data_IF_146173838986
#
_entry.id   IF_146173838986
#
_cell.length_a   1.000
_cell.length_b   1.000
_cell.length_c   1.000
_cell.angle_alpha   90.00
_cell.angle_beta   90.00
_cell.angle_gamma   90.00
#
_symmetry.space_group_name_H-M   'P 1'
#
loop_
_entity.id
_entity.type
_entity.pdbx_description
1 polymer ?
#
# COMPACT_ATOMS: atom_id res chain seq x y z
N UNK A 1 12.67 36.63 -12.86
CA UNK A 1 12.89 35.71 -12.37
C UNK A 1 11.56 34.34 -12.19
N UNK A 2 11.42 33.36 -13.20
CA UNK A 2 10.41 32.36 -13.19
C UNK A 2 11.33 31.04 -12.80
N UNK A 3 10.43 31.09 -12.18
CA UNK A 3 10.78 29.85 -10.56
C UNK A 3 8.55 29.16 -11.00
N UNK A 4 9.07 28.33 -12.52
CA UNK A 4 7.50 27.18 -12.32
C UNK A 4 8.39 25.85 -12.31
N UNK A 5 7.49 25.07 -11.46
CA UNK A 5 8.11 23.62 -11.15
C UNK A 5 7.45 23.36 -10.28
N UNK A 6 5.71 22.80 -10.04
CA UNK A 6 5.25 22.16 -9.33
C UNK A 6 6.05 20.60 -8.89
N UNK A 7 6.29 20.48 -7.71
CA UNK A 7 6.65 19.03 -7.13
C UNK A 7 5.23 18.68 -6.29
N UNK A 8 4.53 17.86 -7.53
CA UNK A 8 3.75 17.33 -6.87
C UNK A 8 3.54 15.53 -6.78
N UNK A 9 2.83 14.93 -6.01
CA UNK A 9 3.07 13.48 -6.00
C UNK A 9 3.15 13.19 -6.97
N UNK A 10 4.11 12.30 -7.77
CA UNK A 10 4.35 11.68 -9.14
C UNK A 10 3.72 10.47 -9.26
N UNK A 11 2.98 10.29 -10.33
CA UNK A 11 2.26 9.09 -10.64
C UNK A 11 2.46 8.42 -11.84
N UNK A 12 2.69 7.17 -11.74
CA UNK A 12 2.79 6.03 -12.84
C UNK A 12 1.61 4.94 -12.68
N UNK A 13 1.21 5.06 -14.30
CA UNK A 13 0.77 3.72 -14.49
C UNK A 13 1.53 2.09 -15.10
N UNK A 14 0.99 1.58 -14.70
CA UNK A 14 1.78 0.01 -14.73
C UNK A 14 1.03 -0.82 -15.25
N UNK A 15 0.93 -0.91 -16.35
CA UNK A 15 0.20 -2.18 -17.38
C UNK A 15 -0.09 -3.48 -16.49
N UNK A 16 -1.12 -4.50 -16.94
CA UNK A 16 -1.02 -5.66 -16.82
C UNK A 16 0.15 -6.67 -16.93
N UNK A 17 0.58 -6.40 -18.02
CA UNK A 17 2.32 -7.03 -18.25
C UNK A 17 3.09 -7.08 -17.26
N UNK A 18 3.00 -5.85 -16.82
CA UNK A 18 4.20 -5.48 -15.76
C UNK A 18 3.91 -5.70 -13.99
N UNK A 19 2.48 -6.05 -13.74
CA UNK A 19 2.14 -6.15 -12.59
C UNK A 19 2.68 -7.15 -11.46
N UNK A 20 3.04 -8.63 -12.68
CA UNK A 20 3.81 -9.44 -11.59
C UNK A 20 5.15 -8.98 -11.03
N UNK A 21 6.09 -7.56 -11.11
CA UNK A 21 6.81 -7.22 -10.52
C UNK A 21 6.31 -6.43 -9.38
N UNK A 22 5.04 -6.22 -9.00
CA UNK A 22 4.20 -5.38 -7.70
C UNK A 22 3.66 -6.42 -6.86
N UNK A 23 3.99 -7.99 -7.37
CA UNK A 23 3.41 -8.41 -6.26
C UNK A 23 1.98 -7.76 -5.72
N UNK A 24 0.80 -8.16 -6.50
CA UNK A 24 -0.23 -7.45 -5.01
C UNK A 24 -0.78 -9.11 -4.96
N UNK A 25 -0.48 -10.13 -4.99
CA UNK A 25 -0.90 -11.34 -4.39
C UNK A 25 -0.29 -11.41 -2.66
N UNK A 26 0.91 -10.70 -2.83
CA UNK A 26 2.11 -10.75 -1.80
C UNK A 26 1.25 -11.14 -0.18
N UNK A 27 0.35 -10.43 0.04
CA UNK A 27 -0.19 -10.22 1.55
C UNK A 27 -1.71 -11.05 1.61
N UNK A 28 -2.04 -11.32 -0.09
CA UNK A 28 -2.93 -12.47 -0.02
C UNK A 28 -3.14 -13.89 0.20
N UNK A 29 -3.63 -14.04 1.51
CA UNK A 29 -3.93 -15.88 1.65
C UNK A 29 -4.54 -16.48 1.09
N UNK A 30 -3.90 -17.56 0.36
CA UNK A 30 -4.30 -18.56 -0.87
C UNK A 30 -6.14 -19.19 -0.79
N UNK A 31 -6.68 -19.09 0.06
CA UNK A 31 -7.68 -19.16 0.39
C UNK A 31 -8.74 -17.88 0.05
N UNK A 32 -7.74 -16.56 -0.31
CA UNK A 32 -9.03 -16.13 -1.00
C UNK A 32 -8.87 -15.32 -2.43
N UNK A 33 -7.76 -15.90 -2.96
CA UNK A 33 -7.29 -16.00 -4.14
C UNK A 33 -8.05 -15.97 -5.05
N UNK A 34 -9.06 -16.31 -5.40
CA UNK A 34 -10.60 -16.96 -5.88
C UNK A 34 -11.09 -15.98 -5.97
N UNK A 35 -11.52 -15.32 -4.45
CA UNK A 35 -12.76 -14.58 -4.25
C UNK A 35 -11.99 -12.79 -4.32
N UNK A 36 -11.50 -12.69 -4.36
CA UNK A 36 -10.50 -11.42 -5.48
C UNK A 36 -10.58 -10.68 -6.74
N UNK A 37 -10.88 -9.61 -6.60
CA UNK A 37 -11.26 -9.30 -8.30
C UNK A 37 -9.31 -9.16 -8.22
N UNK A 38 -9.45 -9.38 -9.57
CA UNK A 38 -7.65 -8.95 -9.92
C UNK A 38 -7.22 -7.36 -10.80
N UNK A 39 -5.85 -6.91 -10.37
CA UNK A 39 -5.94 -5.85 -10.99
C UNK A 39 -5.54 -5.74 -12.35
N UNK A 40 -6.22 -5.08 -13.67
CA UNK A 40 -5.32 -4.83 -14.53
C UNK A 40 -4.77 -4.00 -14.89
N UNK A 41 -4.60 -2.91 -14.55
CA UNK A 41 -3.07 -1.68 -14.17
C UNK A 41 -3.69 -1.48 -12.84
N UNK A 42 -2.12 -0.81 -12.75
CA UNK A 42 -1.87 -0.55 -11.28
C UNK A 42 -1.35 1.15 -11.36
N UNK A 43 -1.94 2.15 -10.53
CA UNK A 43 -1.37 3.75 -10.39
C UNK A 43 -0.67 3.45 -9.22
N UNK A 44 0.75 3.83 -9.57
CA UNK A 44 2.06 4.27 -8.25
C UNK A 44 1.68 5.62 -8.12
N UNK A 45 1.35 5.96 -6.86
CA UNK A 45 1.83 7.52 -6.16
C UNK A 45 3.40 7.35 -5.09
N UNK A 46 3.98 8.15 -5.39
CA UNK A 46 5.51 8.04 -4.37
C UNK A 46 5.34 9.86 -3.65
N UNK A 47 5.35 10.17 -2.58
CA UNK A 47 5.13 11.45 -1.83
C UNK A 47 7.00 11.38 -1.70
N UNK A 48 7.54 12.53 -2.66
CA UNK A 48 9.00 12.80 -2.38
C UNK A 48 9.72 12.83 -1.28
N UNK A 49 8.23 13.64 -0.25
CA UNK A 49 9.37 14.03 1.43
C UNK A 49 9.36 13.10 2.46
N UNK A 50 8.53 11.89 2.23
CA UNK A 50 8.30 11.38 3.12
C UNK A 50 8.37 9.49 2.74
N UNK A 51 8.96 8.37 3.27
CA UNK A 51 8.82 7.04 2.84
C UNK A 51 7.95 6.54 2.91
N UNK A 52 6.63 7.26 1.74
CA UNK A 52 5.34 6.87 1.64
C UNK A 52 5.25 6.61 0.36
N UNK A 53 4.69 5.34 0.19
CA UNK A 53 4.03 4.88 -1.41
C UNK A 53 2.82 4.54 -1.43
N UNK A 54 1.87 4.44 -2.70
CA UNK A 54 0.69 3.83 -2.89
C UNK A 54 0.30 3.49 -3.98
N UNK A 55 -0.33 2.47 -4.00
CA UNK A 55 -0.83 1.85 -5.21
C UNK A 55 -2.20 1.69 -5.20
N UNK A 56 -2.52 1.73 -6.46
CA UNK A 56 -4.23 1.71 -6.48
C UNK A 56 -4.26 0.40 -7.81
N UNK A 57 -4.64 -0.99 -7.92
CA UNK A 57 -5.19 -1.36 -8.98
C UNK A 57 -6.86 -1.36 -9.24
N UNK A 58 -6.51 -1.23 -10.46
CA UNK A 58 -8.48 -1.50 -11.38
C UNK A 58 -8.60 -2.70 -11.87
N UNK A 59 -9.77 -2.86 -12.19
CA UNK A 59 -10.69 -3.98 -12.47
C UNK A 59 -10.96 -3.62 -14.45
N UNK A 60 -11.14 -4.73 -15.02
CA UNK A 60 -11.60 -3.92 -16.08
C UNK A 60 -12.80 -2.89 -16.50
N UNK A 61 -13.29 -2.58 -15.47
CA UNK A 61 -14.55 -1.96 -15.23
C UNK A 61 -14.10 -0.36 -15.06
N UNK A 62 -12.54 -0.13 -14.92
CA UNK A 62 -11.82 1.06 -14.48
C UNK A 62 -12.58 1.32 -13.19
N UNK A 63 -12.42 0.51 -12.09
CA UNK A 63 -13.25 0.61 -10.70
C UNK A 63 -11.84 -0.68 -10.03
N UNK A 64 -11.58 0.27 -8.43
CA UNK A 64 -10.79 0.17 -7.86
C UNK A 64 -10.69 -1.43 -7.32
N UNK A 65 -9.92 -1.95 -7.45
CA UNK A 65 -10.14 -3.13 -6.97
C UNK A 65 -8.87 -4.08 -6.13
N UNK A 66 -7.82 -3.10 -5.96
CA UNK A 66 -6.62 -3.66 -5.24
C UNK A 66 -5.99 -1.93 -4.65
N UNK A 67 -5.49 -1.89 -3.35
CA UNK A 67 -5.03 -0.95 -2.83
C UNK A 67 -3.44 -1.39 -2.22
N UNK A 68 -2.57 -0.86 -1.42
CA UNK A 68 -1.83 -1.18 -1.00
C UNK A 68 -0.90 -0.11 -1.00
N UNK A 69 -0.39 0.72 0.38
CA UNK A 69 0.40 1.57 0.96
C UNK A 69 1.74 1.40 1.74
N UNK A 70 2.76 2.07 1.43
CA UNK A 70 3.89 1.61 2.49
C UNK A 70 4.03 3.17 3.12
N UNK A 71 4.37 3.04 4.39
CA UNK A 71 4.90 4.10 4.99
C UNK A 71 5.72 4.08 6.20
N UNK A 72 7.03 4.44 6.56
CA UNK A 72 7.66 5.19 7.17
C UNK A 72 7.88 6.13 8.40
N UNK A 73 8.20 6.45 9.16
CA UNK A 73 8.19 7.63 9.79
C UNK A 73 9.37 7.39 10.63
N UNK A 74 10.41 8.01 10.16
CA UNK A 74 11.94 7.87 10.76
C UNK A 74 11.62 8.37 12.44
N UNK A 75 12.70 7.75 13.08
CA UNK A 75 12.47 8.18 14.90
C UNK A 75 13.15 9.32 14.67
N UNK A 76 13.29 10.43 15.40
CA UNK A 76 14.28 11.63 15.80
C UNK A 76 15.39 10.24 16.44
N UNK A 77 16.53 10.92 15.99
CA UNK A 77 18.03 10.36 16.39
C UNK A 77 17.92 10.90 18.22
N UNK A 78 18.04 9.33 19.24
CA UNK A 78 18.38 10.01 20.14
C UNK A 78 19.73 9.21 20.59
N UNK A 79 20.81 9.63 21.23
CA UNK A 79 21.78 9.19 21.11
C UNK A 79 21.74 7.75 22.26
N UNK A 80 20.81 7.96 23.03
CA UNK A 80 20.50 6.90 24.55
C UNK A 80 19.62 5.50 23.24
N UNK A 81 18.96 5.84 22.05
CA UNK A 81 18.06 4.90 21.40
C UNK A 81 17.92 4.84 20.38
N UNK A 82 18.84 4.13 19.74
CA UNK A 82 18.65 4.14 18.08
C UNK A 82 17.99 3.79 17.22
N UNK A 83 16.81 3.59 18.05
CA UNK A 83 15.26 3.30 16.68
C UNK A 83 15.27 3.89 15.80
N UNK A 84 15.51 3.37 14.66
CA UNK A 84 15.60 4.12 13.15
C UNK A 84 14.21 4.46 12.69
N UNK A 85 13.05 3.97 13.02
CA UNK A 85 11.65 4.16 12.73
C UNK A 85 10.95 4.60 13.45
N UNK A 86 9.80 5.50 13.80
CA UNK A 86 8.94 5.63 15.08
C UNK A 86 7.98 5.08 15.09
N UNK A 87 6.80 5.10 13.28
CA UNK A 87 5.97 4.24 13.21
C UNK A 87 6.51 3.71 12.05
N UNK A 88 5.92 2.88 11.11
CA UNK A 88 5.76 1.97 9.91
C UNK A 88 4.20 1.28 9.33
N UNK A 89 3.82 1.34 8.89
CA UNK A 89 2.66 0.91 7.90
C UNK A 89 2.74 0.18 7.06
N UNK A 90 2.19 -0.98 6.88
CA UNK A 90 1.88 -1.67 5.99
C UNK A 90 0.05 -2.03 5.80
N UNK A 91 -0.22 -1.95 4.43
CA UNK A 91 -1.63 -2.25 3.76
C UNK A 91 -1.78 -2.57 3.23
N UNK A 92 -2.65 -4.01 2.46
CA UNK A 92 -2.95 -4.15 1.63
C UNK A 92 -4.05 -5.00 1.32
N UNK A 93 -5.01 -4.30 0.63
CA UNK A 93 -6.62 -4.46 0.57
C UNK A 93 -7.07 -4.88 -0.75
N UNK A 94 -8.21 -5.98 -0.99
CA UNK A 94 -9.04 -6.52 -2.29
C UNK A 94 -10.01 -6.34 -2.29
N UNK A 95 -10.60 -5.54 -3.18
CA UNK A 95 -12.02 -5.92 -3.49
C UNK A 95 -12.71 -6.93 -3.68
N UNK A 96 -13.00 -7.71 -2.80
CA UNK A 96 -13.61 -9.17 -2.85
C UNK A 96 -14.87 -9.28 -4.04
N UNK A 97 -15.36 -10.22 -4.59
CA UNK A 97 -16.63 -10.46 -5.67
C UNK A 97 -18.08 -9.86 -5.20
N UNK A 98 -18.12 -9.45 -3.33
CA UNK A 98 -19.57 -9.52 -3.00
C UNK A 98 -18.95 -8.04 -2.47
N UNK A 99 -18.20 -6.90 -3.12
CA UNK A 99 -18.43 -5.70 -3.37
C UNK A 99 -17.37 -5.23 -1.82
N UNK A 100 -17.22 -6.23 -0.42
CA UNK A 100 -16.64 -5.90 0.47
C UNK A 100 -14.86 -6.10 0.11
N UNK A 101 -14.07 -5.22 0.82
CA UNK A 101 -12.48 -5.57 0.90
C UNK A 101 -11.69 -6.56 2.16
N UNK A 102 -11.37 -7.03 1.59
CA UNK A 102 -10.54 -7.88 2.60
C UNK A 102 -9.26 -6.71 2.93
N UNK A 103 -8.85 -6.34 3.81
CA UNK A 103 -7.92 -5.28 4.27
C UNK A 103 -6.55 -6.29 5.00
N UNK A 104 -5.26 -6.58 4.68
CA UNK A 104 -4.42 -6.43 5.84
C UNK A 104 -3.91 -5.43 6.24
N UNK A 105 -3.42 -5.52 7.48
CA UNK A 105 -2.64 -4.03 8.10
C UNK A 105 -1.44 -4.43 8.81
N UNK A 106 -0.34 -4.42 8.67
CA UNK A 106 0.93 -4.92 9.67
C UNK A 106 1.31 -3.23 10.02
N UNK A 107 1.43 -2.99 11.25
CA UNK A 107 1.93 -1.99 12.25
C UNK A 107 2.84 -2.36 13.09
N UNK A 108 4.03 -1.10 13.00
CA UNK A 108 5.34 -1.46 13.95
C UNK A 108 5.38 0.08 14.47
N UNK A 109 5.92 0.04 15.68
CA UNK A 109 6.00 1.45 16.94
C UNK A 109 7.63 0.82 17.29
N UNK A 110 8.75 1.18 16.65
CA UNK A 110 9.86 1.22 17.15
C UNK A 110 10.14 -0.02 18.11
N UNK A 111 9.50 -0.56 18.09
CA UNK A 111 9.48 -1.83 19.12
C UNK A 111 10.48 -2.94 18.83
N UNK A 112 10.90 -3.47 19.33
CA UNK A 112 12.28 -4.87 19.08
C UNK A 112 11.54 -6.13 18.73
N UNK A 113 9.85 -6.14 19.04
CA UNK A 113 9.42 -7.15 18.53
C UNK A 113 8.87 -7.25 17.33
N UNK A 114 8.70 -7.81 16.64
CA UNK A 114 8.57 -8.14 15.08
C UNK A 114 7.03 -7.78 14.89
N UNK A 115 5.93 -6.56 14.50
CA UNK A 115 4.96 -6.30 14.55
C UNK A 115 4.49 -7.70 13.72
N UNK A 116 2.78 -8.28 14.16
CA UNK A 116 2.24 -9.25 13.22
C UNK A 116 1.48 -8.37 12.41
N UNK A 117 1.16 -8.83 11.21
CA UNK A 117 -0.40 -8.31 10.43
C UNK A 117 -1.23 -9.01 10.93
N UNK A 118 -2.64 -8.55 10.44
CA UNK A 118 -3.81 -9.03 10.79
C UNK A 118 -4.81 -8.28 9.73
N UNK A 119 -5.71 -9.44 9.49
CA UNK A 119 -6.86 -9.18 8.60
C UNK A 119 -8.03 -8.42 8.79
N UNK A 120 -8.80 -8.10 8.09
CA UNK A 120 -10.25 -7.73 8.75
C UNK A 120 -11.24 -7.44 6.97
N UNK A 121 -12.66 -7.37 6.92
CA UNK A 121 -13.05 -7.32 6.28
C UNK A 121 -14.00 -5.98 6.42
N UNK A 122 -13.57 -5.07 5.90
CA UNK A 122 -14.42 -3.64 5.39
C UNK A 122 -15.27 -3.32 4.03
N UNK A 123 -16.67 -2.53 4.36
CA UNK A 123 -17.27 -2.19 3.60
C UNK A 123 -16.70 -1.41 2.53
N UNK A 124 -16.12 -1.02 2.95
CA UNK A 124 -15.29 0.35 1.90
C UNK A 124 -13.75 0.08 1.45
N UNK A 125 -13.49 0.42 0.51
CA UNK A 125 -11.77 0.58 0.07
C UNK A 125 -11.34 1.35 1.45
N UNK A 126 -10.32 1.01 2.01
CA UNK A 126 -9.52 1.60 3.05
C UNK A 126 -8.58 2.96 2.29
N UNK A 127 -8.35 3.91 3.25
CA UNK A 127 -7.79 5.30 2.85
C UNK A 127 -6.52 5.12 3.20
#
# INVERSE_FOLDING_TARGET
MRLEGREGPQSRRISREAIPAHNWRGYLPDAWAERVEAPLWVDEFEEYQLDAQRWIGYDADEQPCYTAHHYALPAQRHPENPAEVAYSEVLAAWRLRDERWLVFRLIGTGSTVLPRGFYLISPDMPR
#
